data_IF_390486573443
#
_entry.id   IF_390486573443
#
_cell.length_a   1.000
_cell.length_b   1.000
_cell.length_c   1.000
_cell.angle_alpha   90.00
_cell.angle_beta   90.00
_cell.angle_gamma   90.00
#
_symmetry.space_group_name_H-M   'P 1'
#
loop_
_entity.id
_entity.type
_entity.pdbx_description
1 polymer ?
#
# COMPACT_ATOMS: atom_id res chain seq x y z
N UNK A 1 12.71 -17.83 -8.14
CA UNK A 1 13.27 -16.82 -7.81
C UNK A 1 14.37 -16.20 -8.20
N UNK A 2 14.31 -15.20 -8.80
CA UNK A 2 15.60 -14.46 -9.69
C UNK A 2 16.58 -13.68 -8.20
N UNK A 3 17.96 -14.06 -8.39
CA UNK A 3 18.79 -13.94 -7.16
C UNK A 3 19.12 -12.36 -7.60
N UNK A 4 18.47 -11.36 -7.21
CA UNK A 4 18.58 -10.54 -7.88
C UNK A 4 18.10 -9.42 -7.05
N UNK A 5 17.85 -8.44 -6.01
CA UNK A 5 17.16 -7.32 -5.40
C UNK A 5 17.40 -6.05 -6.55
N UNK A 6 16.56 -5.74 -6.73
CA UNK A 6 16.41 -4.39 -7.43
C UNK A 6 16.01 -3.23 -6.50
N UNK A 7 16.75 -2.44 -6.35
CA UNK A 7 16.83 -1.04 -5.66
C UNK A 7 16.00 0.31 -6.63
N UNK A 8 15.11 0.53 -6.04
CA UNK A 8 14.84 1.86 -7.00
C UNK A 8 15.24 3.01 -6.06
N UNK A 9 15.34 4.34 -6.48
CA UNK A 9 15.75 5.13 -5.03
C UNK A 9 15.18 6.61 -6.14
N UNK A 10 14.53 7.61 -5.28
CA UNK A 10 14.32 8.97 -5.39
C UNK A 10 15.26 9.97 -4.91
N UNK A 11 15.41 9.42 -3.38
CA UNK A 11 16.64 10.54 -2.88
C UNK A 11 17.80 9.73 -2.27
N UNK A 12 19.12 9.85 -2.73
CA UNK A 12 19.89 9.52 -2.24
C UNK A 12 20.08 9.44 -0.68
N UNK A 13 20.27 8.26 0.02
CA UNK A 13 20.52 7.93 1.52
C UNK A 13 22.03 7.54 2.03
N UNK A 14 22.54 6.83 2.89
CA UNK A 14 23.79 7.11 3.28
C UNK A 14 24.95 5.73 2.79
N UNK A 15 23.79 4.85 1.77
CA UNK A 15 24.74 4.15 1.19
C UNK A 15 25.50 4.34 0.08
N UNK A 16 25.21 5.68 -0.34
CA UNK A 16 26.26 5.91 -1.47
C UNK A 16 26.84 6.86 -0.73
N UNK A 17 28.11 6.92 -0.95
CA UNK A 17 29.14 7.49 0.17
C UNK A 17 29.90 8.59 -0.60
N UNK A 18 29.72 8.45 -1.95
CA UNK A 18 29.80 9.55 -2.84
C UNK A 18 28.64 10.51 -3.24
N UNK A 19 27.39 10.41 -3.35
CA UNK A 19 26.48 11.58 -3.32
C UNK A 19 26.09 12.06 -1.90
N UNK A 20 25.78 13.17 -1.94
CA UNK A 20 24.95 13.95 -0.24
C UNK A 20 23.93 13.72 -0.50
N UNK A 21 23.62 13.00 0.71
CA UNK A 21 22.44 12.91 1.34
C UNK A 21 20.90 13.74 1.29
N UNK A 22 20.11 13.18 0.82
CA UNK A 22 19.37 14.20 0.11
C UNK A 22 19.14 14.79 -1.56
N UNK A 23 20.38 14.61 -1.84
CA UNK A 23 19.99 14.85 -3.40
C UNK A 23 18.80 13.89 -3.90
N UNK A 24 18.17 14.63 -5.13
CA UNK A 24 16.90 13.74 -5.79
C UNK A 24 17.09 13.59 -6.87
N UNK A 25 16.77 12.59 -7.31
CA UNK A 25 16.82 11.97 -8.47
C UNK A 25 16.14 12.56 -9.42
N UNK A 26 15.68 12.86 -10.64
CA UNK A 26 14.87 13.62 -11.28
C UNK A 26 14.43 12.12 -12.09
N UNK A 27 15.29 11.26 -12.61
CA UNK A 27 14.49 10.17 -13.25
C UNK A 27 14.84 9.03 -11.53
N UNK A 28 13.92 7.95 -11.48
CA UNK A 28 13.66 7.14 -10.23
C UNK A 28 15.19 6.16 -10.69
N UNK A 29 16.49 5.99 -9.62
CA UNK A 29 17.61 5.69 -9.98
C UNK A 29 17.57 3.94 -9.42
N UNK A 30 17.54 3.19 -10.33
CA UNK A 30 17.81 1.77 -10.37
C UNK A 30 19.20 1.38 -10.32
N UNK A 31 19.54 0.30 -8.95
CA UNK A 31 20.61 -0.49 -8.76
C UNK A 31 20.16 -1.98 -8.35
N UNK A 32 20.86 -2.89 -9.07
CA UNK A 32 21.37 -4.28 -8.58
C UNK A 32 22.02 -4.79 -7.63
N UNK A 33 21.58 -5.94 -6.72
CA UNK A 33 22.46 -6.32 -5.80
C UNK A 33 21.87 -7.98 -5.57
N UNK A 34 23.19 -8.60 -5.76
CA UNK A 34 23.09 -10.10 -5.52
C UNK A 34 22.73 -10.84 -4.21
N UNK A 35 22.02 -11.44 -4.20
CA UNK A 35 21.15 -11.97 -2.94
C UNK A 35 22.56 -12.81 -2.45
N UNK A 36 23.45 -12.37 -1.37
CA UNK A 36 24.01 -13.02 -0.90
C UNK A 36 24.27 -13.10 0.94
N UNK A 37 24.23 -14.28 1.49
CA UNK A 37 24.54 -13.88 3.06
C UNK A 37 25.44 -13.48 3.66
N UNK A 38 26.45 -12.78 3.08
CA UNK A 38 27.38 -11.95 3.52
C UNK A 38 27.94 -10.65 3.38
N UNK A 39 27.47 -10.14 1.74
CA UNK A 39 27.82 -8.75 1.52
C UNK A 39 27.07 -8.57 0.28
N UNK A 40 25.73 -7.82 0.51
CA UNK A 40 25.25 -6.66 -0.79
C UNK A 40 25.97 -6.00 -1.55
N UNK A 41 26.57 -7.00 -2.75
CA UNK A 41 27.59 -7.29 -3.64
C UNK A 41 26.67 -6.61 -4.75
N UNK A 42 26.66 -5.11 -5.03
CA UNK A 42 26.38 -4.19 -6.20
C UNK A 42 26.74 -5.01 -8.04
N UNK A 43 25.61 -5.32 -8.71
CA UNK A 43 25.89 -6.32 -9.96
C UNK A 43 25.29 -4.36 -10.76
N UNK A 44 26.68 -4.83 -12.07
CA UNK A 44 25.83 -3.99 -13.25
C UNK A 44 25.31 -4.64 -14.27
N UNK A 45 24.34 -4.38 -15.06
CA UNK A 45 23.68 -4.77 -16.16
C UNK A 45 24.96 -5.65 -17.03
N UNK A 46 25.49 -5.67 -17.20
CA UNK A 46 26.76 -6.05 -18.40
C UNK A 46 26.99 -7.62 -17.72
N UNK A 47 27.14 -7.65 -15.72
CA UNK A 47 27.47 -8.44 -15.06
C UNK A 47 26.86 -9.44 -15.07
N UNK A 48 25.39 -8.76 -14.86
CA UNK A 48 24.14 -9.97 -14.95
C UNK A 48 23.70 -10.42 -16.10
N UNK A 49 24.06 -10.46 -17.40
CA UNK A 49 23.86 -10.88 -18.58
C UNK A 49 25.02 -11.48 -18.79
N UNK A 50 26.39 -11.45 -18.67
CA UNK A 50 27.20 -11.79 -18.70
C UNK A 50 26.92 -13.53 -17.85
N UNK A 51 26.08 -13.67 -16.78
CA UNK A 51 26.36 -14.87 -15.98
C UNK A 51 25.33 -15.73 -16.76
N UNK A 52 24.87 -15.29 -18.02
CA UNK A 52 24.01 -16.48 -18.61
C UNK A 52 23.01 -17.22 -17.50
N UNK A 53 22.44 -16.11 -16.68
CA UNK A 53 21.58 -17.04 -15.81
C UNK A 53 20.23 -17.77 -16.01
N UNK A 54 20.05 -18.56 -15.37
CA UNK A 54 18.49 -19.52 -16.48
C UNK A 54 17.59 -19.59 -14.90
N UNK A 55 16.49 -19.17 -15.31
CA UNK A 55 15.64 -19.17 -14.03
C UNK A 55 14.05 -19.70 -14.40
N UNK A 56 13.81 -20.77 -14.28
CA UNK A 56 12.58 -21.58 -14.62
C UNK A 56 12.59 -22.04 -16.07
N UNK A 57 13.48 -22.18 -16.60
CA UNK A 57 14.18 -22.63 -18.20
C UNK A 57 13.99 -20.93 -18.99
N UNK A 58 13.55 -20.08 -18.87
CA UNK A 58 14.15 -18.90 -19.05
C UNK A 58 15.82 -18.05 -19.15
N UNK A 59 15.98 -17.93 -19.78
CA UNK A 59 17.71 -16.93 -19.94
C UNK A 59 17.03 -15.43 -19.42
N UNK A 60 17.53 -15.29 -18.32
CA UNK A 60 18.01 -13.61 -17.87
C UNK A 60 19.13 -13.13 -18.81
N UNK A 61 18.62 -12.83 -19.78
CA UNK A 61 19.14 -11.90 -20.68
C UNK A 61 18.73 -10.16 -21.00
N UNK A 62 19.37 -9.67 -21.56
CA UNK A 62 19.12 -8.17 -22.15
C UNK A 62 17.26 -7.69 -21.92
N UNK A 63 16.85 -8.42 -22.33
CA UNK A 63 15.49 -8.35 -22.54
C UNK A 63 14.81 -8.54 -21.16
N UNK A 64 14.90 -9.34 -20.25
CA UNK A 64 14.46 -9.96 -19.08
C UNK A 64 15.11 -8.76 -18.22
N UNK A 65 16.30 -8.37 -18.32
CA UNK A 65 16.69 -7.30 -17.55
C UNK A 65 16.26 -5.80 -17.81
N UNK A 66 16.19 -5.13 -18.79
CA UNK A 66 15.28 -4.38 -19.41
C UNK A 66 13.89 -4.47 -18.60
N UNK A 67 13.25 -5.21 -18.90
CA UNK A 67 11.94 -5.39 -18.26
C UNK A 67 11.61 -5.49 -16.97
N UNK A 68 12.52 -5.99 -15.90
CA UNK A 68 12.45 -5.49 -14.74
C UNK A 68 12.96 -4.53 -14.57
N UNK A 69 14.17 -3.96 -14.93
CA UNK A 69 14.61 -2.42 -14.83
C UNK A 69 13.28 -1.74 -14.67
N UNK A 70 12.79 -1.40 -15.77
CA UNK A 70 11.65 -0.68 -16.41
C UNK A 70 10.63 -0.95 -15.23
N UNK A 71 10.47 -2.04 -15.23
CA UNK A 71 9.00 -2.72 -14.38
C UNK A 71 9.31 -1.96 -12.53
N UNK A 72 10.37 -2.03 -12.53
CA UNK A 72 11.12 -1.50 -10.80
C UNK A 72 10.57 -0.11 -10.73
N UNK A 73 11.17 0.67 -11.96
CA UNK A 73 10.67 2.25 -11.92
C UNK A 73 9.29 2.68 -11.77
N UNK A 74 8.55 2.25 -12.79
CA UNK A 74 6.98 2.06 -13.10
C UNK A 74 6.14 1.39 -11.33
N UNK A 75 6.71 0.27 -11.21
CA UNK A 75 6.32 -0.19 -9.65
C UNK A 75 6.20 0.86 -8.59
N UNK A 76 8.04 1.72 -8.46
CA UNK A 76 8.70 2.39 -7.49
C UNK A 76 7.20 4.27 -8.09
N UNK A 77 7.02 4.24 -9.33
CA UNK A 77 6.68 5.77 -9.17
C UNK A 77 5.11 5.48 -8.97
N UNK A 78 4.61 4.40 -9.25
CA UNK A 78 2.62 4.53 -8.62
C UNK A 78 3.09 4.41 -7.25
N UNK A 79 3.60 3.12 -6.40
CA UNK A 79 4.10 3.97 -5.07
C UNK A 79 4.25 4.90 -4.40
N UNK A 80 5.02 5.93 -5.00
CA UNK A 80 5.26 7.16 -4.48
C UNK A 80 4.18 8.02 -4.89
N UNK A 81 3.85 7.77 -6.19
CA UNK A 81 2.64 8.31 -5.89
C UNK A 81 1.28 8.34 -4.90
N UNK A 82 0.85 6.90 -4.46
CA UNK A 82 0.29 7.03 -3.67
C UNK A 82 0.42 7.29 -2.13
N UNK A 83 1.56 7.08 -2.11
CA UNK A 83 2.49 7.62 -0.78
C UNK A 83 2.58 8.89 -0.76
N UNK A 84 2.62 9.92 -1.79
CA UNK A 84 2.45 11.11 -1.72
C UNK A 84 0.91 12.22 -1.35
N UNK A 85 -0.16 11.02 -1.84
CA UNK A 85 -1.21 11.47 -1.27
C UNK A 85 -1.36 11.21 0.41
N UNK A 86 -1.17 10.92 0.87
CA UNK A 86 -0.56 10.88 2.18
C UNK A 86 0.33 11.79 3.14
N UNK A 87 0.80 12.87 2.53
CA UNK A 87 1.94 13.40 2.69
C UNK A 87 3.02 12.50 2.84
N UNK A 88 3.19 11.51 2.40
CA UNK A 88 4.92 10.36 2.80
C UNK A 88 5.63 10.74 1.23
N UNK A 89 6.76 11.23 2.04
CA UNK A 89 7.70 10.64 0.31
C UNK A 89 8.51 9.62 0.21
N UNK A 90 7.86 8.69 -0.18
CA UNK A 90 9.15 7.44 -0.67
C UNK A 90 10.83 7.88 -1.41
N UNK A 91 11.57 7.02 -0.28
CA UNK A 91 12.64 7.60 -0.80
C UNK A 91 13.19 6.57 -1.66
N UNK A 92 13.67 5.36 -1.35
CA UNK A 92 13.50 4.00 -1.58
C UNK A 92 13.00 2.56 -1.56
N UNK A 93 13.15 1.95 -2.08
CA UNK A 93 12.36 0.38 -2.25
C UNK A 93 13.14 -0.44 -3.00
N UNK A 94 13.02 -1.75 -2.42
CA UNK A 94 13.44 -3.11 -3.03
C UNK A 94 12.83 -3.60 -3.71
N UNK A 95 12.64 -4.29 -4.84
CA UNK A 95 11.99 -5.38 -5.37
C UNK A 95 12.64 -6.34 -5.66
N UNK A 96 11.41 -7.90 -5.71
CA UNK A 96 12.23 -8.84 -6.39
C UNK A 96 11.55 -9.58 -7.20
N UNK A 97 11.78 -9.99 -8.52
CA UNK A 97 11.47 -10.82 -9.21
C UNK A 97 11.38 -11.92 -9.25
N UNK A 98 10.65 -12.88 -9.69
CA UNK A 98 10.63 -14.90 -9.99
C UNK A 98 10.06 -14.78 -11.49
N UNK A 99 10.37 -16.22 -11.95
CA UNK A 99 9.71 -16.57 -13.06
C UNK A 99 8.36 -17.29 -12.51
N UNK A 100 7.72 -17.32 -13.19
CA UNK A 100 6.35 -18.09 -13.16
C UNK A 100 6.70 -19.24 -14.07
N UNK A 101 6.57 -20.68 -13.18
CA UNK A 101 7.42 -22.16 -13.57
C UNK A 101 6.07 -22.92 -14.81
N UNK A 102 5.30 -22.05 -15.14
CA UNK A 102 4.04 -22.96 -16.07
C UNK A 102 3.68 -22.20 -17.15
N UNK A 103 4.04 -20.29 -17.16
CA UNK A 103 3.75 -19.64 -17.95
C UNK A 103 5.17 -18.93 -18.89
N UNK A 104 6.19 -19.00 -17.85
CA UNK A 104 7.33 -18.61 -18.13
C UNK A 104 7.53 -17.36 -18.18
N UNK A 105 6.91 -16.56 -17.35
CA UNK A 105 6.55 -15.19 -17.32
C UNK A 105 6.97 -14.50 -16.16
N UNK A 106 7.62 -13.46 -16.13
CA UNK A 106 8.62 -12.53 -15.04
C UNK A 106 7.70 -12.35 -14.11
N UNK A 107 7.65 -12.25 -12.61
CA UNK A 107 6.43 -12.14 -12.25
C UNK A 107 7.10 -10.97 -10.77
N UNK A 108 6.53 -9.68 -10.75
CA UNK A 108 6.52 -9.93 -9.32
C UNK A 108 6.67 -10.48 -8.01
N UNK A 109 7.39 -10.38 -7.36
CA UNK A 109 7.25 -11.41 -6.24
C UNK A 109 7.72 -10.86 -4.45
N UNK A 110 8.13 -9.72 -4.54
CA UNK A 110 8.78 -9.15 -3.33
C UNK A 110 8.37 -7.83 -3.00
N UNK A 111 7.84 -7.00 -2.78
CA UNK A 111 8.46 -5.72 -2.33
C UNK A 111 8.29 -4.90 -0.69
N UNK A 112 10.03 -4.22 -0.43
CA UNK A 112 9.82 -4.11 0.53
C UNK A 112 10.56 -2.76 0.44
N UNK A 113 10.01 -1.80 1.33
CA UNK A 113 10.76 -0.27 1.76
C UNK A 113 10.89 -0.41 3.20
N UNK A 114 12.56 0.02 3.11
CA UNK A 114 13.05 -0.10 4.37
C UNK A 114 12.59 0.65 5.45
N UNK A 115 12.63 0.87 6.74
CA UNK A 115 12.24 1.67 7.90
C UNK A 115 12.35 3.02 7.31
N UNK A 116 14.08 3.23 6.94
CA UNK A 116 14.24 4.88 6.27
C UNK A 116 13.36 5.31 5.71
N UNK A 117 12.96 4.33 4.22
CA UNK A 117 12.55 4.89 3.11
C UNK A 117 10.95 5.43 3.14
N UNK A 118 10.39 5.90 3.60
CA UNK A 118 9.25 6.75 4.06
C UNK A 118 9.48 7.66 4.81
N UNK A 119 9.65 9.08 4.41
CA UNK A 119 9.95 10.47 4.94
C UNK A 119 8.02 10.86 5.39
N UNK A 120 7.35 11.05 6.21
CA UNK A 120 6.73 12.18 6.60
C UNK A 120 6.77 14.01 6.01
N UNK A 121 6.16 13.88 5.73
CA UNK A 121 6.06 15.53 5.00
C UNK A 121 7.63 15.77 4.03
N UNK A 122 8.04 14.98 3.54
CA UNK A 122 9.17 14.86 3.02
C UNK A 122 10.64 15.21 4.10
N UNK A 123 10.58 14.81 5.62
CA UNK A 123 11.55 15.52 6.63
C UNK A 123 11.81 14.19 7.02
N UNK A 124 13.14 13.44 6.91
CA UNK A 124 13.73 12.85 7.37
C UNK A 124 13.83 12.94 8.86
N UNK A 125 13.98 14.10 9.40
CA UNK A 125 13.50 14.28 11.00
C UNK A 125 12.79 13.43 11.77
N UNK A 126 11.56 13.60 11.13
CA UNK A 126 10.45 12.87 11.35
C UNK A 126 10.31 11.37 11.35
N UNK A 127 11.31 10.74 10.70
CA UNK A 127 11.31 9.32 11.13
C UNK A 127 11.40 9.03 12.30
N UNK A 128 11.73 9.57 13.60
CA UNK A 128 11.90 9.29 14.85
C UNK A 128 10.45 9.16 15.61
N UNK A 129 9.01 10.02 14.77
CA UNK A 129 8.06 10.16 15.07
C UNK A 129 7.04 8.98 14.18
N UNK A 130 7.85 8.14 13.49
CA UNK A 130 6.95 8.27 12.36
C UNK A 130 6.74 6.40 12.33
N UNK A 131 5.11 6.69 12.86
CA UNK A 131 4.79 5.78 13.49
C UNK A 131 4.09 4.72 12.28
N UNK A 132 4.84 4.75 10.85
CA UNK A 132 4.74 4.06 9.90
C UNK A 132 5.62 2.54 10.15
N UNK A 133 6.90 2.78 10.37
CA UNK A 133 8.05 2.45 10.71
C UNK A 133 7.87 0.31 11.05
N UNK A 134 6.55 0.19 12.14
CA UNK A 134 6.72 -1.38 12.60
C UNK A 134 5.76 -2.19 11.42
N UNK A 135 5.58 -1.19 10.26
CA UNK A 135 4.62 -1.99 9.42
C UNK A 135 3.50 -2.22 9.53
N UNK A 136 3.28 -1.55 10.48
CA UNK A 136 1.18 -1.65 10.95
C UNK A 136 0.59 -0.63 10.15
N UNK A 137 0.40 -1.28 9.71
CA UNK A 137 -0.89 -1.19 8.87
C UNK A 137 -2.45 -1.46 9.23
N UNK A 138 -3.21 -0.83 9.39
CA UNK A 138 -4.43 -1.83 10.08
C UNK A 138 -5.48 -1.48 8.86
N UNK A 139 -6.80 -2.25 9.05
CA UNK A 139 -8.14 -1.97 8.78
C UNK A 139 -8.88 -1.63 9.09
N UNK A 140 -10.30 -0.51 9.96
CA UNK A 140 -11.04 -0.18 10.47
C UNK A 140 -12.13 -0.69 10.26
N UNK A 141 -13.00 -1.41 10.25
CA UNK A 141 -14.52 -1.74 9.89
C UNK A 141 -15.50 -0.82 11.00
N UNK A 142 -15.94 0.02 10.25
CA UNK A 142 -17.00 1.07 10.87
C UNK A 142 -18.26 0.25 10.44
N UNK A 143 -19.11 -0.34 11.72
CA UNK A 143 -20.66 -1.03 11.17
C UNK A 143 -21.54 -0.01 12.01
N UNK A 144 -22.46 0.06 11.14
CA UNK A 144 -23.79 1.23 11.53
C UNK A 144 -24.40 0.41 12.63
N UNK A 145 -24.85 -1.00 12.62
CA UNK A 145 -25.82 -2.03 13.73
C UNK A 145 -24.53 -3.16 13.59
N UNK A 146 -24.75 -3.32 15.26
CA UNK A 146 -24.27 -4.75 15.77
C UNK A 146 -24.68 -6.13 14.72
N UNK A 147 -26.36 -5.97 13.40
CA UNK A 147 -27.06 -7.09 13.24
C UNK A 147 -25.61 -7.08 11.83
N UNK A 148 -24.92 -6.37 11.57
CA UNK A 148 -23.89 -6.49 10.51
C UNK A 148 -22.50 -7.29 10.44
N UNK A 149 -22.79 -7.56 12.16
CA UNK A 149 -21.66 -8.32 12.38
C UNK A 149 -20.99 -9.23 11.79
N UNK A 150 -21.80 -10.37 11.69
CA UNK A 150 -21.43 -11.66 10.22
C UNK A 150 -20.89 -10.73 9.06
N UNK A 151 -21.35 -9.84 8.45
CA UNK A 151 -20.60 -9.61 7.70
C UNK A 151 -19.18 -9.14 7.24
N UNK A 152 -18.86 -8.05 8.59
CA UNK A 152 -18.01 -7.56 9.48
C UNK A 152 -16.54 -8.51 9.61
N UNK A 153 -17.15 -9.74 10.42
CA UNK A 153 -15.61 -10.84 10.84
C UNK A 153 -15.81 -11.58 9.06
N UNK A 154 -16.27 -11.24 8.16
CA UNK A 154 -16.05 -12.34 6.57
C UNK A 154 -15.17 -10.79 6.37
N UNK A 155 -15.35 -9.75 6.42
CA UNK A 155 -14.07 -8.93 6.16
C UNK A 155 -12.72 -9.16 6.17
N UNK A 156 -13.39 -9.39 8.24
CA UNK A 156 -11.82 -9.07 9.10
C UNK A 156 -11.11 -10.28 8.87
N UNK A 157 -11.88 -11.52 9.00
CA UNK A 157 -11.49 -12.90 8.31
C UNK A 157 -10.22 -12.99 7.26
N UNK A 158 -11.03 -12.34 6.06
CA UNK A 158 -10.40 -11.96 4.47
C UNK A 158 -9.35 -10.91 4.61
N UNK A 159 -9.08 -9.99 6.03
CA UNK A 159 -8.17 -9.49 6.01
C UNK A 159 -6.89 -10.20 6.84
N UNK A 160 -7.50 -10.67 7.94
CA UNK A 160 -6.63 -12.02 8.49
C UNK A 160 -5.57 -12.65 7.29
N UNK A 161 -6.05 -13.31 6.35
CA UNK A 161 -5.36 -13.94 5.31
C UNK A 161 -4.01 -13.72 4.90
N UNK A 162 -4.47 -12.13 4.88
CA UNK A 162 -3.51 -11.20 4.11
C UNK A 162 -2.64 -10.54 5.22
N UNK A 163 -2.97 -11.09 6.81
CA UNK A 163 -1.52 -10.90 7.52
C UNK A 163 -1.79 -8.95 7.91
N UNK A 164 -3.12 -8.55 7.64
CA UNK A 164 -3.45 -7.38 8.05
C UNK A 164 -4.22 -7.19 9.30
N UNK A 165 -3.98 -6.26 10.15
CA UNK A 165 -4.38 -6.24 11.63
C UNK A 165 -6.03 -5.45 11.05
N UNK A 166 -6.84 -5.74 11.40
CA UNK A 166 -8.56 -5.74 11.21
C UNK A 166 -9.30 -5.62 12.88
N UNK A 167 -9.74 -4.41 13.13
CA UNK A 167 -10.31 -3.78 13.71
C UNK A 167 -11.90 -3.52 14.06
N UNK A 168 -12.45 -4.12 14.87
CA UNK A 168 -14.11 -3.68 14.15
C UNK A 168 -15.04 -2.67 15.45
N UNK A 169 -15.56 -1.72 14.78
CA UNK A 169 -16.21 -0.60 15.69
C UNK A 169 -17.51 -0.52 15.52
N UNK A 170 -18.33 -0.30 16.27
CA UNK A 170 -19.89 -0.27 15.98
C UNK A 170 -20.17 1.88 16.22
N UNK A 171 -20.35 2.30 15.16
CA UNK A 171 -20.87 4.05 15.24
C UNK A 171 -21.57 4.20 14.02
N UNK A 172 -22.61 4.91 14.14
CA UNK A 172 -23.65 5.39 13.57
C UNK A 172 -23.72 6.97 13.61
N UNK A 173 -23.41 7.37 11.80
CA UNK A 173 -23.84 8.61 11.35
C UNK A 173 -25.35 9.28 11.54
N UNK A 174 -26.05 8.47 11.59
CA UNK A 174 -27.46 8.95 12.09
C UNK A 174 -28.18 9.24 13.41
N UNK A 175 -27.34 8.33 14.35
CA UNK A 175 -27.73 7.87 15.97
C UNK A 175 -26.69 8.84 16.63
N UNK A 176 -25.29 8.66 16.20
CA UNK A 176 -24.33 8.65 16.99
C UNK A 176 -23.16 9.49 16.45
N UNK A 177 -23.26 10.79 15.61
CA UNK A 177 -21.95 11.37 14.58
C UNK A 177 -21.55 11.95 15.46
N UNK A 178 -21.24 12.08 16.37
CA UNK A 178 -20.24 12.59 17.44
C UNK A 178 -19.32 12.06 17.63
N UNK A 179 -19.88 10.29 18.42
CA UNK A 179 -18.96 9.61 18.93
C UNK A 179 -18.02 8.42 17.46
N UNK A 180 -18.83 8.80 16.17
CA UNK A 180 -18.03 8.22 14.56
C UNK A 180 -16.97 9.39 14.50
N UNK A 181 -16.84 10.25 15.15
CA UNK A 181 -16.13 11.97 14.63
C UNK A 181 -14.47 11.31 15.88
N UNK A 182 -15.03 10.93 17.04
CA UNK A 182 -14.36 10.79 17.91
C UNK A 182 -13.40 9.62 17.44
N UNK A 183 -14.59 8.39 16.99
CA UNK A 183 -13.62 7.32 16.91
C UNK A 183 -12.48 7.56 15.60
N UNK A 184 -13.21 8.07 14.58
CA UNK A 184 -11.92 8.74 13.25
C UNK A 184 -11.21 9.46 13.89
N UNK A 185 -11.26 10.30 14.83
CA UNK A 185 -9.72 10.65 15.17
C UNK A 185 -9.15 10.21 16.40
N UNK A 186 -9.52 9.13 17.27
CA UNK A 186 -8.95 8.03 17.97
C UNK A 186 -7.47 7.33 16.77
N UNK A 187 -7.78 7.17 15.51
CA UNK A 187 -7.48 6.37 14.35
C UNK A 187 -6.67 7.17 13.58
N UNK A 188 -6.76 8.60 13.44
CA UNK A 188 -5.59 10.01 12.97
C UNK A 188 -4.80 10.07 14.35
N UNK A 189 -5.45 10.10 15.46
CA UNK A 189 -4.49 10.78 16.41
C UNK A 189 -2.99 9.74 16.90
N UNK A 190 -2.90 8.44 16.04
CA UNK A 190 -1.83 7.51 16.35
C UNK A 190 -1.27 7.44 15.43
N UNK A 191 -1.57 7.55 14.01
CA UNK A 191 -0.70 8.21 13.10
C UNK A 191 -0.33 6.40 12.43
N UNK A 192 -1.16 5.71 12.77
CA UNK A 192 -0.90 4.27 12.15
C UNK A 192 -1.71 4.48 10.42
N UNK A 193 -1.18 3.91 9.37
CA UNK A 193 -1.27 3.59 8.13
C UNK A 193 -3.08 3.09 8.18
N UNK A 194 -3.52 3.52 8.16
CA UNK A 194 -5.36 3.43 8.36
C UNK A 194 -6.20 3.26 7.43
N UNK A 195 -6.77 1.93 7.27
CA UNK A 195 -8.45 2.00 5.92
C UNK A 195 -9.35 2.13 6.33
N UNK A 196 -10.39 3.01 6.22
CA UNK A 196 -11.25 2.49 6.97
C UNK A 196 -12.50 1.85 6.18
N UNK A 197 -13.09 0.92 6.32
CA UNK A 197 -14.36 0.02 5.90
C UNK A 197 -15.83 0.42 6.65
N UNK A 198 -16.52 1.49 5.74
CA UNK A 198 -18.10 1.60 6.36
C UNK A 198 -18.88 0.46 5.52
N UNK A 199 -19.56 -0.15 6.99
CA UNK A 199 -20.38 -1.40 6.32
C UNK A 199 -21.61 -0.39 7.26
N UNK A 200 -22.69 -0.18 6.36
CA UNK A 200 -24.00 0.56 6.90
C UNK A 200 -25.14 -0.24 5.92
N UNK A 201 -26.18 -1.17 5.82
CA UNK A 201 -27.64 -1.02 5.31
C UNK A 201 -28.58 -0.11 5.05
N UNK A 202 -29.22 0.00 4.05
CA UNK A 202 -30.14 0.62 3.70
C UNK A 202 -29.50 2.27 3.26
N UNK A 203 -29.56 2.90 3.83
CA UNK A 203 -29.27 4.17 3.19
C UNK A 203 -27.94 5.07 4.05
N UNK A 204 -26.57 4.57 3.25
CA UNK A 204 -25.32 4.51 3.97
C UNK A 204 -24.63 6.51 3.96
N UNK A 205 -25.20 6.87 5.27
CA UNK A 205 -24.41 7.94 5.88
C UNK A 205 -23.14 7.79 6.58
N UNK A 206 -22.88 6.75 7.03
CA UNK A 206 -21.52 5.85 7.84
C UNK A 206 -19.75 6.41 6.72
N UNK A 207 -20.00 6.14 5.52
CA UNK A 207 -19.25 5.80 4.57
C UNK A 207 -19.24 7.18 3.94
N UNK A 208 -20.13 7.97 3.80
CA UNK A 208 -19.83 9.37 3.61
C UNK A 208 -19.34 10.61 4.56
N UNK A 209 -19.81 10.50 6.06
CA UNK A 209 -19.28 10.93 7.09
C UNK A 209 -17.74 10.75 7.70
N UNK A 210 -17.48 9.54 6.99
CA UNK A 210 -15.92 9.26 7.40
C UNK A 210 -15.20 9.62 6.15
N UNK A 211 -15.64 9.81 4.91
CA UNK A 211 -14.94 10.22 3.75
C UNK A 211 -14.83 11.61 3.68
N UNK A 212 -15.66 12.39 4.17
CA UNK A 212 -15.87 13.70 4.40
C UNK A 212 -14.89 14.30 5.67
N UNK A 213 -14.60 13.34 6.52
CA UNK A 213 -13.76 14.15 7.77
C UNK A 213 -12.42 13.40 8.22
N UNK A 214 -12.08 12.19 7.39
CA UNK A 214 -10.22 11.75 7.16
C UNK A 214 -9.83 11.99 6.27
N UNK A 215 -8.60 11.88 6.02
CA UNK A 215 -7.49 12.13 5.09
C UNK A 215 -7.14 10.74 4.50
N UNK A 216 -7.43 9.82 5.52
CA UNK A 216 -7.41 8.16 5.04
C UNK A 216 -8.11 7.67 4.11
N UNK A 217 -8.26 6.62 3.00
CA UNK A 217 -8.90 5.72 2.43
C UNK A 217 -10.11 5.40 2.63
N UNK A 218 -11.30 5.50 2.14
CA UNK A 218 -12.79 5.14 2.47
C UNK A 218 -13.33 3.66 1.80
N UNK A 219 -13.93 3.01 2.10
CA UNK A 219 -14.33 1.98 1.16
C UNK A 219 -15.62 1.52 1.75
N UNK A 220 -16.81 1.70 0.86
CA UNK A 220 -17.93 1.37 1.52
C UNK A 220 -18.46 0.04 0.59
N UNK A 221 -18.82 -0.98 2.02
CA UNK A 221 -19.01 -2.02 1.21
C UNK A 221 -20.25 -2.94 2.43
N UNK A 222 -21.35 -2.28 1.59
CA UNK A 222 -22.69 -2.54 2.21
C UNK A 222 -23.04 -3.83 2.70
N UNK A 223 -23.68 -4.59 3.69
CA UNK A 223 -24.23 -5.61 3.56
C UNK A 223 -25.98 -5.91 2.72
N UNK A 224 -25.31 -5.58 1.28
CA UNK A 224 -26.33 -5.85 0.81
C UNK A 224 -27.65 -6.84 0.77
N UNK A 225 -29.16 -6.48 0.43
CA UNK A 225 -30.17 -7.76 1.16
C UNK A 225 -30.22 -8.05 -0.66
N UNK A 226 -30.95 -9.03 -1.20
CA UNK A 226 -31.70 -9.28 -2.30
C UNK A 226 -32.66 -8.44 -2.81
N UNK A 227 -33.37 -8.10 -1.80
CA UNK A 227 -34.69 -7.08 -1.65
C UNK A 227 -34.57 -5.67 -2.33
N UNK A 228 -33.65 -5.34 -1.20
CA UNK A 228 -33.30 -3.46 -1.75
C UNK A 228 -31.72 -3.33 -2.04
N UNK A 229 -31.01 -4.17 -2.60
CA UNK A 229 -30.00 -4.20 -2.74
C UNK A 229 -29.44 -2.91 -3.95
N UNK A 230 -30.34 -3.17 -5.15
CA UNK A 230 -30.51 -2.05 -6.03
C UNK A 230 -30.76 -1.33 -5.81
N UNK A 231 -31.32 -0.21 -4.61
CA UNK A 231 -31.82 0.96 -4.60
C UNK A 231 -30.91 1.37 -3.26
N UNK A 232 -30.50 0.44 -2.09
CA UNK A 232 -29.25 0.93 -1.45
C UNK A 232 -27.81 1.58 -1.83
N UNK A 233 -27.56 0.57 -2.78
CA UNK A 233 -26.47 0.72 -3.45
C UNK A 233 -26.05 2.22 -3.82
N UNK A 234 -26.92 2.58 -3.84
CA UNK A 234 -27.08 4.57 -4.63
C UNK A 234 -26.34 5.01 -3.73
N UNK A 235 -26.75 5.04 -2.29
CA UNK A 235 -26.41 5.75 -1.03
C UNK A 235 -24.76 5.82 -0.77
N UNK A 236 -24.03 4.89 -1.42
CA UNK A 236 -22.73 4.51 -1.51
C UNK A 236 -21.92 4.64 -2.82
N UNK A 237 -22.83 5.11 -3.75
CA UNK A 237 -22.15 5.52 -5.13
C UNK A 237 -22.17 6.79 -5.56
N UNK A 238 -23.44 7.60 -5.27
CA UNK A 238 -23.69 8.92 -5.35
C UNK A 238 -23.64 9.90 -4.19
N UNK A 239 -21.99 10.55 -3.92
CA UNK A 239 -21.68 11.50 -3.15
C UNK A 239 -21.41 12.92 -3.40
N UNK A 240 -21.78 13.90 -2.76
CA UNK A 240 -21.19 15.31 -3.29
C UNK A 240 -19.63 15.16 -4.04
N UNK A 241 -19.51 16.19 -4.57
CA UNK A 241 -17.83 16.56 -4.75
C UNK A 241 -17.00 16.91 -3.86
N UNK A 242 -15.96 16.88 -4.39
CA UNK A 242 -15.05 16.42 -2.93
C UNK A 242 -14.49 15.05 -2.51
N UNK A 243 -15.33 14.38 -2.20
CA UNK A 243 -15.72 13.09 -1.17
C UNK A 243 -14.83 12.28 -2.32
N UNK A 244 -13.41 11.33 -1.27
CA UNK A 244 -12.55 10.31 -1.66
C UNK A 244 -13.31 9.15 -1.15
N UNK A 245 -14.51 8.36 -1.40
CA UNK A 245 -14.55 6.82 -1.63
C UNK A 245 -14.68 6.05 -2.77
N UNK A 246 -14.44 4.67 -2.59
CA UNK A 246 -14.67 4.06 -3.38
C UNK A 246 -15.71 2.83 -3.05
N UNK A 247 -16.61 2.21 -3.86
CA UNK A 247 -17.59 1.22 -3.51
C UNK A 247 -16.98 -0.13 -3.48
N UNK A 248 -16.90 -1.56 -2.98
CA UNK A 248 -16.75 -2.38 -3.34
C UNK A 248 -18.52 -3.59 -2.97
N UNK A 249 -18.02 -4.18 -3.84
CA UNK A 249 -19.38 -5.24 -3.98
C UNK A 249 -18.61 -6.43 -3.70
#
# INVERSE_FOLDING_TARGET
>A
MIPIEWFCRRIASKRNAETEEGYRFPQAKVEMYKVNDTNNHQVSVEQLIAVKLICSGILIGKIEVDVMTRSTIAIFEIIEKSWRAQDCTLVDMRIKFGVDVTKKEVLLTDIKCGSQALWPAGNKSQLKNNLCLDGQSRVVVLMASTSDLVHCEEIKKSCSKYGMKCELRVASAHTGPQETLEIIAEYEGDYIPTVFIAVAGGSNGLGAIVAANSSHPVINCPPLSEDWSTKDIWSSLRVPSGKKHSVMM
#
